data_IF_327638545092
#
_entry.id   IF_327638545092
#
_cell.length_a   1.000
_cell.length_b   1.000
_cell.length_c   1.000
_cell.angle_alpha   90.00
_cell.angle_beta   90.00
_cell.angle_gamma   90.00
#
_symmetry.space_group_name_H-M   'P 1'
#
loop_
_entity.id
_entity.type
_entity.pdbx_description
1 polymer ?
#
# COMPACT_ATOMS: atom_id res chain seq x y z
N UNK A 1 -1.27 11.40 38.87
CA UNK A 1 -0.05 10.90 37.81
C UNK A 1 -0.48 11.05 36.81
N UNK A 2 -1.19 10.34 36.45
CA UNK A 2 -2.08 9.99 34.91
C UNK A 2 -2.31 11.14 34.06
N UNK A 3 -2.35 12.25 33.94
CA UNK A 3 -2.75 13.56 33.59
C UNK A 3 -1.82 13.96 32.49
N UNK A 4 -0.83 13.93 33.17
CA UNK A 4 0.36 14.34 32.94
C UNK A 4 1.37 13.41 31.55
N UNK A 5 0.67 12.07 31.86
CA UNK A 5 1.39 11.29 30.55
C UNK A 5 0.32 11.53 29.47
N UNK A 6 -1.28 11.92 29.80
CA UNK A 6 -1.57 12.79 28.24
C UNK A 6 -1.64 13.43 27.78
N UNK A 7 -0.73 14.34 28.69
CA UNK A 7 -0.15 15.56 27.50
C UNK A 7 0.97 15.42 27.38
N UNK A 8 1.87 14.63 27.60
CA UNK A 8 3.35 14.15 27.19
C UNK A 8 3.05 13.71 25.93
N UNK A 9 1.78 12.62 25.69
CA UNK A 9 1.64 11.93 24.58
C UNK A 9 1.16 12.69 23.45
N UNK A 10 -0.22 13.52 23.78
CA UNK A 10 -0.85 14.37 23.01
C UNK A 10 0.87 15.10 22.22
N UNK A 11 1.61 16.24 22.90
CA UNK A 11 2.59 16.71 22.74
C UNK A 11 3.61 16.25 21.48
N UNK A 12 3.64 14.14 21.84
CA UNK A 12 4.25 13.66 20.63
C UNK A 12 4.42 13.69 19.54
N UNK A 13 2.50 13.62 19.67
CA UNK A 13 1.89 13.14 18.38
C UNK A 13 1.82 14.21 17.45
N UNK A 14 1.36 15.65 18.37
CA UNK A 14 1.84 17.44 17.71
C UNK A 14 2.87 17.41 17.60
N UNK A 15 3.96 17.16 18.05
CA UNK A 15 5.32 17.54 17.45
C UNK A 15 5.55 16.53 16.09
N UNK A 16 4.75 15.16 16.24
CA UNK A 16 5.02 14.17 14.93
C UNK A 16 4.32 14.58 13.66
N UNK A 17 2.94 15.09 13.83
CA UNK A 17 2.11 15.84 12.98
C UNK A 17 3.47 16.93 12.07
N UNK A 18 3.34 18.16 12.97
CA UNK A 18 4.38 19.20 12.48
C UNK A 18 5.23 18.29 11.64
N UNK A 19 6.17 17.72 12.14
CA UNK A 19 7.11 17.09 11.35
C UNK A 19 6.93 16.56 9.66
N UNK A 20 5.64 15.96 10.06
CA UNK A 20 4.81 15.68 8.36
C UNK A 20 4.43 17.01 7.65
N UNK A 21 4.46 18.16 8.22
CA UNK A 21 4.14 19.13 7.59
C UNK A 21 5.23 20.08 6.85
N UNK A 22 6.50 19.83 6.53
CA UNK A 22 7.15 20.40 6.51
C UNK A 22 8.32 19.52 5.25
N UNK A 23 7.23 19.76 3.99
CA UNK A 23 7.90 19.58 2.56
C UNK A 23 8.34 20.59 1.98
N UNK A 24 9.56 20.30 1.15
CA UNK A 24 10.30 21.81 0.72
C UNK A 24 8.87 22.17 -0.53
N UNK A 25 8.79 23.36 -0.51
CA UNK A 25 7.96 23.84 -2.00
C UNK A 25 8.59 24.24 -3.04
N UNK A 26 9.15 23.24 -3.47
CA UNK A 26 10.07 23.01 -4.06
C UNK A 26 9.88 22.08 -5.89
N UNK A 27 8.52 21.68 -5.57
CA UNK A 27 8.13 20.47 -6.45
C UNK A 27 7.07 21.07 -7.82
N UNK A 28 7.43 22.12 -8.07
CA UNK A 28 6.44 22.08 -9.32
C UNK A 28 6.45 21.91 -10.31
N UNK A 29 7.00 20.51 -10.89
CA UNK A 29 6.96 20.41 -12.22
C UNK A 29 6.92 19.15 -12.17
N UNK A 30 7.27 18.24 -11.54
CA UNK A 30 7.18 16.69 -11.09
C UNK A 30 5.93 15.36 -10.96
N UNK A 31 4.78 16.56 -10.76
CA UNK A 31 3.42 15.52 -10.82
C UNK A 31 2.92 15.20 -11.70
N UNK A 32 2.66 13.81 -11.40
CA UNK A 32 1.82 13.31 -12.28
C UNK A 32 0.16 13.44 -12.30
N UNK A 33 -0.13 14.10 -13.21
CA UNK A 33 -1.73 14.33 -13.17
C UNK A 33 -2.57 13.65 -14.07
N UNK A 34 -3.42 13.08 -13.87
CA UNK A 34 -4.53 12.37 -13.97
C UNK A 34 -5.84 12.61 -13.93
N UNK A 35 -6.95 12.72 -15.02
CA UNK A 35 -8.34 13.22 -14.99
C UNK A 35 -9.11 12.28 -15.56
N UNK A 36 -10.70 12.55 -14.97
CA UNK A 36 -11.53 11.61 -15.29
C UNK A 36 -12.51 12.49 -15.14
N UNK A 37 -13.15 12.88 -16.15
CA UNK A 37 -14.56 13.97 -16.26
C UNK A 37 -13.91 15.26 -15.94
N UNK A 38 -15.07 15.71 -14.25
CA UNK A 38 -14.00 16.71 -13.64
C UNK A 38 -13.42 16.63 -12.54
N UNK A 39 -12.59 15.57 -11.95
CA UNK A 39 -12.37 14.40 -11.39
C UNK A 39 -11.19 14.56 -11.58
N UNK A 40 -9.93 14.95 -10.55
CA UNK A 40 -8.59 15.29 -11.02
C UNK A 40 -7.85 14.88 -10.14
N UNK A 41 -6.78 14.05 -10.24
CA UNK A 41 -5.98 13.48 -8.94
C UNK A 41 -4.26 13.87 -9.10
N UNK A 42 -3.72 14.28 -8.50
CA UNK A 42 -2.43 14.89 -8.41
C UNK A 42 -1.13 13.92 -7.64
N UNK A 43 -0.87 13.04 -8.74
CA UNK A 43 0.75 12.06 -7.74
C UNK A 43 1.79 12.76 -7.41
N UNK A 44 2.32 13.22 -6.34
CA UNK A 44 3.46 14.03 -6.16
C UNK A 44 4.59 13.12 -5.97
N UNK A 45 5.71 13.45 -6.49
CA UNK A 45 6.72 12.39 -6.95
C UNK A 45 7.61 11.54 -5.21
N UNK A 46 6.97 12.00 -4.33
CA UNK A 46 7.38 11.39 -3.27
C UNK A 46 5.82 10.00 -2.63
N UNK A 47 5.05 9.82 -3.68
CA UNK A 47 4.40 8.54 -3.46
C UNK A 47 4.82 7.72 -4.66
N UNK A 48 5.12 6.25 -3.45
CA UNK A 48 5.30 4.94 -3.82
C UNK A 48 4.23 4.74 -4.95
N UNK A 49 4.35 4.37 -6.39
CA UNK A 49 3.28 4.28 -7.04
C UNK A 49 3.42 2.50 -7.77
N UNK A 50 2.72 1.83 -7.81
CA UNK A 50 2.63 0.23 -8.98
C UNK A 50 2.08 0.60 -10.29
N UNK A 51 2.89 0.95 -11.04
CA UNK A 51 2.52 1.03 -12.73
C UNK A 51 2.16 -0.30 -13.38
N UNK A 52 1.17 -0.39 -13.79
CA UNK A 52 0.72 -2.26 -14.79
C UNK A 52 0.69 -1.20 -16.35
N UNK A 53 1.78 -2.16 -16.56
CA UNK A 53 1.89 -2.16 -18.13
C UNK A 53 1.39 -3.40 -18.88
N UNK A 54 0.75 -3.18 -20.07
CA UNK A 54 0.25 -4.13 -21.05
C UNK A 54 1.13 -4.31 -21.71
N UNK A 55 2.15 -5.33 -22.10
CA UNK A 55 3.00 -5.13 -23.80
C UNK A 55 1.79 -6.40 -24.52
N UNK A 56 1.40 -6.05 -25.58
CA UNK A 56 1.35 -7.01 -26.84
C UNK A 56 2.37 -7.44 -27.32
N UNK A 57 3.11 -7.94 -26.80
CA UNK A 57 4.71 -8.74 -27.57
C UNK A 57 3.40 -9.18 -28.55
N UNK A 58 3.74 -8.96 -29.45
CA UNK A 58 4.07 -9.13 -30.64
C UNK A 58 4.76 -9.59 -31.59
N UNK A 59 4.48 -11.54 -31.07
CA UNK A 59 5.91 -12.50 -31.08
C UNK A 59 5.38 -14.02 -30.85
N UNK A 60 5.47 -14.84 -31.85
CA UNK A 60 5.51 -16.16 -31.85
C UNK A 60 5.38 -16.93 -30.67
N UNK A 61 5.62 -16.31 -29.32
CA UNK A 61 6.26 -17.39 -28.42
C UNK A 61 5.61 -17.08 -27.03
N UNK A 62 4.89 -15.72 -27.09
CA UNK A 62 4.47 -14.98 -25.61
C UNK A 62 2.87 -14.61 -25.77
N UNK A 63 1.88 -15.01 -25.29
CA UNK A 63 0.44 -14.55 -25.44
C UNK A 63 0.24 -13.51 -24.97
N UNK A 64 0.84 -13.04 -23.86
CA UNK A 64 0.45 -12.12 -22.96
C UNK A 64 1.64 -11.39 -21.91
N UNK A 65 2.35 -10.82 -21.66
CA UNK A 65 3.10 -10.12 -21.21
C UNK A 65 2.51 -9.19 -20.19
N UNK A 66 2.49 -9.50 -18.56
CA UNK A 66 1.76 -7.98 -17.74
C UNK A 66 3.57 -7.71 -16.94
N UNK A 67 3.81 -6.51 -17.47
CA UNK A 67 4.77 -6.01 -16.41
C UNK A 67 4.37 -5.41 -15.40
N UNK A 68 4.51 -5.18 -14.35
CA UNK A 68 4.46 -4.34 -13.36
C UNK A 68 5.41 -3.64 -12.36
N UNK A 69 5.68 -2.55 -12.67
CA UNK A 69 6.71 -1.57 -11.55
C UNK A 69 6.76 -1.04 -10.67
N UNK A 70 6.91 -0.90 -9.80
CA UNK A 70 6.83 -0.50 -8.21
C UNK A 70 7.87 0.63 -7.74
N UNK A 71 7.90 1.88 -7.67
CA UNK A 71 8.65 2.64 -8.08
C UNK A 71 7.89 4.12 -7.12
N UNK A 72 9.54 5.45 -7.16
CA UNK A 72 8.97 6.19 -7.31
C UNK A 72 8.81 7.44 -8.51
N UNK A 73 7.86 8.08 -8.63
CA UNK A 73 8.12 9.26 -10.01
C UNK A 73 9.42 10.12 -9.93
N UNK A 74 10.26 10.58 -10.69
CA UNK A 74 10.99 11.03 -10.16
C UNK A 74 10.88 12.26 -11.04
N UNK A 75 10.65 12.35 -12.95
CA UNK A 75 10.53 12.63 -13.99
C UNK A 75 8.82 12.88 -14.57
N UNK A 76 8.44 13.88 -14.92
CA UNK A 76 6.95 13.12 -16.14
C UNK A 76 7.35 14.20 -16.73
N UNK A 77 7.57 13.89 -18.39
CA UNK A 77 7.70 14.25 -19.66
C UNK A 77 6.12 14.35 -20.41
N UNK A 78 5.81 15.31 -21.45
CA UNK A 78 4.73 14.89 -22.21
C UNK A 78 4.30 13.60 -22.76
N UNK A 79 5.30 12.46 -22.99
CA UNK A 79 5.14 11.46 -23.33
C UNK A 79 5.53 10.08 -22.53
N UNK A 80 5.88 10.88 -21.51
CA UNK A 80 6.86 9.65 -20.64
C UNK A 80 7.01 9.88 -19.23
N UNK A 81 6.97 9.01 -18.43
CA UNK A 81 7.00 9.44 -16.92
C UNK A 81 8.67 8.47 -16.44
N UNK A 82 10.13 9.14 -15.86
CA UNK A 82 10.91 8.63 -15.43
C UNK A 82 10.22 8.03 -13.99
N UNK A 83 10.85 6.68 -13.44
CA UNK A 83 10.58 6.23 -12.08
C UNK A 83 11.89 5.78 -11.52
N UNK A 84 12.37 6.23 -10.44
CA UNK A 84 13.09 5.40 -9.79
C UNK A 84 12.67 3.62 -9.42
N UNK A 85 12.71 2.45 -9.86
CA UNK A 85 12.69 1.57 -9.41
C UNK A 85 13.05 0.42 -9.01
N UNK A 86 11.80 -0.29 -7.65
CA UNK A 86 12.23 -0.63 -6.33
C UNK A 86 12.01 -2.10 -6.63
N UNK A 87 11.08 -2.56 -7.28
CA UNK A 87 10.46 -3.76 -7.87
C UNK A 87 10.11 -4.08 -8.73
N UNK A 88 10.08 -4.84 -9.98
CA UNK A 88 9.41 -5.37 -11.37
C UNK A 88 9.11 -6.89 -10.67
N UNK A 89 7.68 -6.90 -11.60
CA UNK A 89 7.11 -8.01 -11.94
C UNK A 89 6.98 -8.63 -13.43
N UNK A 90 7.39 -9.50 -13.63
CA UNK A 90 6.87 -9.76 -15.16
C UNK A 90 5.78 -10.61 -15.12
N UNK A 91 4.81 -11.01 -15.56
CA UNK A 91 4.18 -12.47 -15.78
C UNK A 91 3.78 -12.82 -17.52
N UNK A 92 4.26 -13.89 -17.68
CA UNK A 92 4.21 -14.09 -19.02
C UNK A 92 3.42 -15.40 -19.13
N UNK A 93 2.65 -16.05 -20.33
CA UNK A 93 2.21 -17.09 -20.69
C UNK A 93 3.58 -17.69 -21.72
N UNK A 94 4.03 -18.66 -21.57
CA UNK A 94 5.09 -19.68 -22.66
C UNK A 94 4.29 -20.23 -24.08
N UNK A 95 4.68 -20.44 -24.74
CA UNK A 95 3.99 -20.89 -25.87
C UNK A 95 3.22 -22.59 -25.22
N UNK A 96 3.78 -22.96 -24.51
CA UNK A 96 3.49 -24.30 -23.54
C UNK A 96 1.97 -24.24 -23.17
N UNK A 97 1.52 -22.75 -22.62
CA UNK A 97 0.70 -22.55 -21.31
C UNK A 97 1.07 -22.20 -20.38
N UNK A 98 2.21 -22.45 -20.22
CA UNK A 98 3.14 -22.90 -18.77
C UNK A 98 3.06 -20.97 -18.38
N UNK A 99 2.81 -21.07 -17.66
CA UNK A 99 2.73 -19.38 -16.77
C UNK A 99 4.15 -19.29 -16.04
N UNK A 100 4.99 -18.31 -16.38
CA UNK A 100 5.98 -17.73 -15.24
C UNK A 100 5.81 -16.23 -14.94
N UNK A 101 6.37 -16.20 -13.50
CA UNK A 101 6.39 -14.99 -13.17
C UNK A 101 8.27 -14.88 -12.77
N UNK A 102 8.47 -13.59 -13.11
CA UNK A 102 10.12 -12.91 -12.60
C UNK A 102 9.43 -11.67 -11.61
N UNK A 103 10.20 -11.68 -10.39
CA UNK A 103 10.27 -10.98 -9.98
C UNK A 103 11.64 -10.64 -8.77
N UNK A 104 11.84 -9.14 -9.97
CA UNK A 104 13.20 -8.47 -9.91
C UNK A 104 13.06 -7.28 -8.32
N UNK A 105 14.10 -7.11 -7.78
CA UNK A 105 14.47 -6.34 -6.57
C UNK A 105 15.27 -5.63 -6.86
N UNK A 106 14.95 -4.46 -6.82
CA UNK A 106 16.45 -3.44 -6.68
C UNK A 106 16.26 -2.39 -5.82
N UNK A 107 17.48 -2.16 -5.56
CA UNK A 107 18.53 -1.58 -4.29
C UNK A 107 17.51 0.42 -4.77
N UNK A 108 16.69 0.87 -3.79
CA UNK A 108 16.23 2.22 -4.33
C UNK A 108 17.41 2.87 -4.52
N UNK A 109 17.29 3.95 -5.81
CA UNK A 109 17.76 5.15 -6.20
C UNK A 109 18.97 4.30 -7.40
N UNK A 110 18.97 3.08 -7.37
CA UNK A 110 19.88 2.34 -8.66
C UNK A 110 19.62 2.18 -10.21
N UNK A 111 17.98 2.00 -10.46
CA UNK A 111 17.40 1.81 -11.69
C UNK A 111 16.08 2.41 -11.71
N UNK A 112 16.79 3.26 -12.93
CA UNK A 112 15.30 4.19 -13.35
C UNK A 112 14.87 3.78 -14.85
N UNK A 113 13.57 3.47 -15.01
CA UNK A 113 12.69 3.17 -15.86
C UNK A 113 11.92 4.16 -16.48
N UNK A 114 12.17 4.14 -18.25
CA UNK A 114 11.46 5.17 -18.58
C UNK A 114 10.26 4.47 -19.01
N UNK A 115 8.82 5.28 -18.69
CA UNK A 115 7.99 4.15 -18.54
C UNK A 115 7.34 5.14 -20.25
N UNK A 116 6.75 4.93 -21.03
CA UNK A 116 5.75 5.79 -21.70
C UNK A 116 4.44 5.50 -21.50
N UNK A 117 4.06 6.67 -21.35
CA UNK A 117 2.26 6.98 -20.88
C UNK A 117 1.32 6.12 -21.46
N UNK A 118 1.86 5.70 -23.31
CA UNK A 118 0.55 5.11 -23.84
C UNK A 118 0.11 3.28 -23.66
N UNK A 119 1.74 2.94 -22.84
CA UNK A 119 1.73 1.82 -22.75
C UNK A 119 1.08 1.43 -21.28
N UNK A 120 0.75 2.34 -20.40
CA UNK A 120 0.17 2.63 -19.18
C UNK A 120 -1.13 1.79 -18.70
N UNK A 121 -1.58 0.51 -18.11
CA UNK A 121 -2.97 0.21 -18.10
C UNK A 121 -3.49 0.65 -17.07
N UNK A 122 -2.89 0.79 -15.95
CA UNK A 122 -3.52 1.09 -14.32
C UNK A 122 -2.17 1.83 -13.49
N UNK A 123 -2.24 2.57 -13.04
CA UNK A 123 -1.42 2.78 -12.07
C UNK A 123 -1.74 2.96 -10.55
N UNK A 124 -1.82 2.27 -9.61
CA UNK A 124 -2.04 2.11 -8.23
C UNK A 124 -1.20 2.81 -7.37
N UNK A 125 -2.05 3.55 -6.49
CA UNK A 125 -1.09 4.43 -5.51
C UNK A 125 -1.67 4.59 -4.21
N UNK A 126 -0.36 4.64 -3.45
CA UNK A 126 -0.55 4.90 -1.96
C UNK A 126 -0.28 5.63 -1.44
N UNK A 127 -0.95 6.78 -0.27
CA UNK A 127 0.29 7.77 -0.07
C UNK A 127 0.65 7.29 1.51
N UNK A 128 1.81 7.84 1.53
CA UNK A 128 2.41 7.82 2.81
C UNK A 128 1.71 7.28 4.13
N UNK A 129 0.79 8.30 4.35
CA UNK A 129 -0.52 8.54 5.28
C UNK A 129 -0.90 6.71 5.63
N UNK A 130 -1.44 6.68 3.97
CA UNK A 130 -1.91 5.50 4.28
C UNK A 130 -1.70 4.09 4.28
N UNK A 131 -0.25 3.97 3.61
CA UNK A 131 0.10 3.19 4.42
C UNK A 131 0.85 2.65 5.40
N UNK A 132 1.34 4.08 6.24
CA UNK A 132 0.87 3.93 7.74
C UNK A 132 -0.14 3.82 8.21
N UNK A 133 -1.15 4.05 7.96
CA UNK A 133 -2.57 3.66 8.47
C UNK A 133 -2.82 2.39 8.32
N UNK A 134 -2.21 1.35 6.93
CA UNK A 134 -1.87 0.20 6.78
C UNK A 134 -1.42 -0.49 7.65
N UNK A 135 0.12 0.19 7.73
CA UNK A 135 0.75 -0.83 8.47
C UNK A 135 0.44 -1.00 9.93
N UNK A 136 -0.15 0.10 10.64
CA UNK A 136 -0.32 -0.09 12.21
C UNK A 136 -1.27 -0.83 12.04
N UNK A 137 -2.17 -0.88 11.47
CA UNK A 137 -3.52 -1.68 11.33
C UNK A 137 -3.67 -3.05 11.46
N UNK A 138 -2.66 -3.50 10.35
CA UNK A 138 -2.06 -4.79 9.97
C UNK A 138 -1.32 -5.13 11.16
N UNK A 139 -0.16 -4.57 11.91
CA UNK A 139 0.25 -4.55 13.61
C UNK A 139 -0.60 -4.97 14.44
N UNK A 140 -1.51 -4.24 14.49
CA UNK A 140 -3.09 -3.91 15.66
C UNK A 140 -3.76 -4.99 15.62
N UNK A 141 -3.92 -5.44 14.50
CA UNK A 141 -4.85 -6.65 13.96
C UNK A 141 -3.99 -7.88 14.41
N UNK A 142 -2.79 -8.05 13.96
CA UNK A 142 -1.66 -9.60 14.14
C UNK A 142 -1.86 -9.00 15.55
N UNK A 143 -1.68 -8.25 16.47
CA UNK A 143 -1.31 -8.15 18.02
C UNK A 143 -3.02 -8.65 18.79
N UNK A 144 -3.62 -8.37 17.76
CA UNK A 144 -5.31 -8.99 18.40
C UNK A 144 -5.83 -10.25 18.18
N UNK A 145 -5.56 -10.32 17.01
CA UNK A 145 -4.85 -12.51 16.81
C UNK A 145 -4.46 -13.29 17.63
N UNK A 146 -3.15 -12.89 17.91
CA UNK A 146 -2.09 -13.52 19.17
C UNK A 146 -3.11 -13.49 20.46
N UNK A 147 -3.33 -12.50 20.75
CA UNK A 147 -3.91 -12.45 22.03
C UNK A 147 -5.27 -13.14 22.04
N UNK A 148 -6.35 -13.06 21.02
CA UNK A 148 -6.99 -14.39 21.07
C UNK A 148 -6.19 -16.05 20.99
N UNK A 149 -5.33 -16.40 20.47
CA UNK A 149 -5.04 -17.10 20.14
C UNK A 149 -4.30 -17.42 21.72
N UNK A 150 -3.45 -16.85 22.57
CA UNK A 150 -2.81 -16.88 23.68
C UNK A 150 -4.36 -16.67 24.91
N UNK A 151 -5.60 -16.34 24.58
CA UNK A 151 -6.38 -16.15 25.45
C UNK A 151 -6.64 -17.49 26.18
N UNK A 152 -6.97 -18.53 25.79
CA UNK A 152 -6.89 -20.07 26.69
C UNK A 152 -5.63 -20.19 27.73
N UNK A 153 -4.59 -19.81 27.08
CA UNK A 153 -3.24 -20.01 28.19
C UNK A 153 -3.29 -18.93 29.04
N UNK A 154 -3.54 -17.61 28.99
CA UNK A 154 -3.74 -16.55 30.07
C UNK A 154 -4.81 -16.70 30.67
N UNK A 155 -6.03 -17.84 30.39
CA UNK A 155 -7.14 -18.03 31.58
C UNK A 155 -6.99 -19.10 32.02
N UNK A 156 -5.33 -19.94 32.53
CA UNK A 156 -4.76 -20.55 33.24
C UNK A 156 -4.45 -19.96 34.28
N UNK A 157 -4.93 -20.40 35.82
CA UNK A 157 -4.22 -19.81 36.74
C UNK A 157 -4.23 -21.25 37.60
N UNK A 158 -2.92 -20.38 38.24
CA UNK A 158 -2.48 -21.95 39.57
C UNK A 158 -2.89 -21.08 41.34
N UNK A 159 -3.71 -22.16 41.41
CA UNK A 159 -4.03 -22.00 42.81
C UNK A 159 -3.74 -22.53 43.80
N UNK A 160 -2.65 -22.97 44.39
CA UNK A 160 -2.25 -23.67 45.41
C UNK A 160 -1.50 -24.99 44.98
N UNK A 161 -1.52 -25.16 43.67
CA UNK A 161 -1.11 -26.10 43.22
C UNK A 161 -1.89 -26.92 41.77
N UNK A 162 -3.26 -26.53 41.53
CA UNK A 162 -4.11 -26.95 41.18
C UNK A 162 -4.16 -25.76 39.91
N UNK A 163 -4.26 -26.33 38.34
CA UNK A 163 -4.72 -25.31 37.76
C UNK A 163 -6.06 -25.22 37.09
N UNK A 164 -6.61 -24.32 37.36
CA UNK A 164 -7.75 -23.60 37.19
C UNK A 164 -7.79 -22.59 35.94
N UNK A 165 -9.00 -22.81 35.06
CA UNK A 165 -9.24 -21.48 34.41
C UNK A 165 -10.59 -20.77 34.60
N UNK A 166 -10.07 -19.25 34.46
CA UNK A 166 -10.40 -18.25 35.18
C UNK A 166 -11.20 -17.60 34.10
N UNK A 167 -12.52 -17.83 33.76
CA UNK A 167 -13.13 -17.08 32.44
C UNK A 167 -13.11 -15.75 32.11
N UNK A 168 -12.99 -15.15 33.53
CA UNK A 168 -12.95 -13.67 33.00
C UNK A 168 -11.83 -13.01 32.83
N UNK A 169 -10.41 -13.91 33.19
CA UNK A 169 -8.92 -13.70 32.51
C UNK A 169 -9.17 -13.83 30.99
N UNK A 170 -9.76 -15.14 30.88
CA UNK A 170 -9.44 -15.46 29.40
C UNK A 170 -10.43 -14.36 28.77
N UNK A 171 -11.90 -13.64 29.02
CA UNK A 171 -12.72 -13.39 28.64
C UNK A 171 -12.33 -11.63 28.30
N UNK A 172 -10.84 -11.17 29.41
CA UNK A 172 -10.52 -9.96 28.81
C UNK A 172 -9.50 -10.13 28.31
N UNK A 173 -8.73 -11.07 27.43
CA UNK A 173 -7.56 -11.10 26.96
C UNK A 173 -8.62 -11.56 25.41
N UNK A 174 -9.60 -12.05 25.38
CA UNK A 174 -10.17 -12.51 24.10
C UNK A 174 -10.67 -11.19 23.76
N UNK A 175 -11.30 -10.60 24.45
CA UNK A 175 -11.94 -8.78 24.01
C UNK A 175 -10.99 -7.59 23.95
N UNK A 176 -10.05 -7.93 24.58
CA UNK A 176 -8.67 -6.69 24.08
C UNK A 176 -7.98 -7.40 22.51
N UNK A 177 -8.21 -9.01 22.44
CA UNK A 177 -8.05 -9.43 20.90
C UNK A 177 -9.25 -8.89 20.35
N UNK A 178 -10.37 -9.01 20.39
CA UNK A 178 -11.67 -9.12 19.56
C UNK A 178 -11.23 -7.14 18.77
N UNK A 179 -10.98 -6.03 20.16
CA UNK A 179 -11.02 -4.49 20.08
C UNK A 179 -9.63 -4.58 19.04
N UNK A 180 -8.68 -5.65 19.05
CA UNK A 180 -7.54 -4.94 18.11
C UNK A 180 -7.92 -5.51 16.37
N UNK A 181 -8.86 -6.68 16.44
CA UNK A 181 -8.92 -7.25 15.33
C UNK A 181 -9.73 -5.58 14.62
N UNK A 182 -11.01 -5.38 15.36
CA UNK A 182 -12.17 -4.93 15.27
C UNK A 182 -11.63 -3.00 14.86
N UNK A 183 -10.22 -2.57 15.03
CA UNK A 183 -10.10 -1.50 15.31
C UNK A 183 -8.93 -1.63 14.18
N UNK A 184 -7.84 -2.45 14.34
CA UNK A 184 -6.95 -2.75 12.81
C UNK A 184 -7.55 -2.80 11.39
N UNK A 185 -8.04 -3.93 11.58
CA UNK A 185 -9.06 -4.52 10.51
C UNK A 185 -9.29 -2.78 9.20
N UNK A 186 -10.24 -1.93 9.68
CA UNK A 186 -10.99 -1.13 8.90
C UNK A 186 -10.07 -0.12 8.76
N UNK A 187 -8.28 -0.09 9.59
CA UNK A 187 -7.43 0.50 9.11
C UNK A 187 -6.67 0.25 7.72
N UNK A 188 -6.49 -1.26 7.72
CA UNK A 188 -5.81 -1.71 6.33
C UNK A 188 -6.88 -1.24 5.24
N UNK A 189 -7.51 -1.67 5.74
CA UNK A 189 -8.86 -1.33 4.51
C UNK A 189 -8.71 0.00 3.79
N UNK A 190 -8.74 1.05 5.01
CA UNK A 190 -8.64 2.29 4.29
C UNK A 190 -7.48 2.67 3.71
N UNK A 191 -6.24 2.14 4.23
CA UNK A 191 -4.70 2.10 3.71
C UNK A 191 -4.72 1.33 2.65
N UNK A 192 -5.83 1.16 2.07
CA UNK A 192 -5.21 0.06 0.75
C UNK A 192 -5.03 0.83 -0.74
N UNK A 193 -4.35 0.48 -1.19
CA UNK A 193 -3.64 1.07 -2.38
C UNK A 193 -5.15 1.12 -3.67
N UNK A 194 -5.10 2.69 -3.72
CA UNK A 194 -6.14 2.84 -4.90
C UNK A 194 -5.49 2.79 -6.33
N UNK A 195 -6.39 2.08 -7.36
CA UNK A 195 -6.51 1.90 -8.36
C UNK A 195 -7.08 2.64 -9.54
N UNK A 196 -6.44 3.50 -9.87
CA UNK A 196 -6.94 4.33 -11.60
C UNK A 196 -5.97 3.82 -12.85
N UNK A 197 -7.45 3.09 -13.48
CA UNK A 197 -7.26 2.53 -14.86
C UNK A 197 -7.47 3.26 -15.77
N UNK A 198 -6.49 3.63 -16.86
CA UNK A 198 -6.20 4.15 -18.00
C UNK A 198 -6.59 3.74 -19.10
N UNK A 199 -6.90 2.14 -19.25
CA UNK A 199 -7.49 1.09 -20.49
C UNK A 199 -8.94 0.96 -20.29
N UNK A 200 -9.46 1.23 -21.03
CA UNK A 200 -10.95 0.75 -20.55
C UNK A 200 -11.03 -0.73 -20.61
N UNK A 201 -11.70 -1.48 -19.20
CA UNK A 201 -11.99 -2.62 -19.16
C UNK A 201 -13.77 -3.30 -19.58
N UNK A 202 -13.80 -4.24 -19.86
CA UNK A 202 -15.49 -4.71 -19.80
C UNK A 202 -16.05 -4.54 -18.51
N UNK A 203 -16.07 -4.19 -17.00
CA UNK A 203 -16.15 -3.50 -16.14
C UNK A 203 -15.95 -1.94 -15.91
N UNK A 204 -15.36 -1.41 -16.73
CA UNK A 204 -15.09 0.19 -16.28
C UNK A 204 -15.08 0.83 -17.92
N UNK A 205 -16.19 1.37 -18.08
CA UNK A 205 -16.23 2.44 -19.35
C UNK A 205 -15.90 3.65 -19.36
N UNK A 206 -15.38 4.20 -18.43
CA UNK A 206 -14.72 5.53 -17.60
C UNK A 206 -13.44 5.44 -17.21
N UNK A 207 -12.54 5.77 -17.79
CA UNK A 207 -11.26 5.61 -17.66
C UNK A 207 -10.63 7.02 -16.68
N UNK A 208 -9.38 6.56 -16.30
CA UNK A 208 -8.29 7.86 -16.00
C UNK A 208 -7.65 8.61 -16.84
N UNK A 209 -7.37 9.20 -17.64
CA UNK A 209 -6.49 9.89 -18.64
C UNK A 209 -5.10 10.81 -17.93
N UNK A 210 -4.11 10.89 -18.10
CA UNK A 210 -3.47 11.29 -17.96
C UNK A 210 -3.10 12.86 -18.80
N UNK A 211 -3.51 14.10 -17.81
CA UNK A 211 -3.42 15.59 -18.65
C UNK A 211 -2.06 16.25 -18.21
N UNK A 212 -1.72 15.80 -19.90
CA UNK A 212 -0.34 16.53 -20.29
C UNK A 212 -0.50 17.86 -19.82
N UNK A 213 0.46 18.83 -19.21
CA UNK A 213 0.48 20.20 -19.22
C UNK A 213 1.34 20.64 -20.57
#
# INVERSE_FOLDING_TARGET
MKMKQYLSLCGLLLALAAQLSTLPLNAQNNWLILQKGNRTNILKPEHMVSIGLIYDIAGDSLDCARQKVEGKVVEVANDSAEIEVVMEEINYTKANEVRENIVSQYPSGKVKMKLPLNEVDYIQYQSETARSLQTFGAFVTMAGVALLVVSPVMGLESNGGEFGFKNDRFAGWAKAGLMGIGIGTPMILLGRKRTLHLTPSKKKKKVWAFKLR
#
